data_IF_179966076971
#
_entry.id   IF_179966076971
#
_cell.length_a   1.000
_cell.length_b   1.000
_cell.length_c   1.000
_cell.angle_alpha   90.00
_cell.angle_beta   90.00
_cell.angle_gamma   90.00
#
_symmetry.space_group_name_H-M   'P 1'
#
loop_
_entity.id
_entity.type
_entity.pdbx_description
1 polymer ?
#
# COMPACT_ATOMS: atom_id res chain seq x y z
N UNK A 1 -17.40 -2.94 7.93
CA UNK A 1 -16.48 -2.50 6.79
C UNK A 1 -15.31 -3.88 6.63
N UNK A 2 -15.06 -4.43 5.17
CA UNK A 2 -13.98 -5.21 5.34
C UNK A 2 -12.89 -4.86 4.22
N UNK A 3 -11.63 -5.09 3.89
CA UNK A 3 -10.95 -4.95 3.05
C UNK A 3 -10.61 -6.45 2.39
N UNK A 4 -10.54 -6.45 0.93
CA UNK A 4 -9.92 -7.95 0.90
C UNK A 4 -9.00 -8.28 -0.75
N UNK A 5 -8.03 -8.86 -0.79
CA UNK A 5 -7.43 -9.03 -2.16
C UNK A 5 -6.99 -7.61 -2.31
N UNK A 6 -6.82 -7.82 -3.39
CA UNK A 6 -6.86 -6.61 -4.92
C UNK A 6 -8.06 -5.20 -4.56
N UNK A 7 -9.29 -5.94 -4.75
CA UNK A 7 -10.67 -5.34 -4.58
C UNK A 7 -10.78 -4.43 -5.85
N UNK A 8 -10.39 -5.15 -6.94
CA UNK A 8 -10.39 -4.63 -8.39
C UNK A 8 -11.22 -5.08 -9.53
N UNK A 9 -12.76 -5.80 -8.67
CA UNK A 9 -13.30 -5.81 -9.20
C UNK A 9 -14.58 -5.02 -8.91
N UNK A 10 -14.27 -4.36 -8.40
CA UNK A 10 -15.52 -3.11 -7.76
C UNK A 10 -14.56 -1.46 -7.22
N UNK A 11 -15.51 -0.66 -7.31
CA UNK A 11 -15.31 1.04 -7.68
C UNK A 11 -15.91 1.62 -7.09
N UNK A 12 -16.52 1.16 -6.15
CA UNK A 12 -17.26 2.02 -5.02
C UNK A 12 -17.72 0.97 -3.75
N UNK A 13 -17.63 1.50 -2.69
CA UNK A 13 -18.11 1.10 -1.53
C UNK A 13 -19.57 0.71 -1.74
N UNK A 14 -19.38 -0.83 -1.43
CA UNK A 14 -20.72 -1.12 -1.65
C UNK A 14 -21.32 -2.33 -0.47
N UNK A 15 -22.22 -2.71 -0.42
CA UNK A 15 -22.66 -4.12 0.68
C UNK A 15 -22.39 -5.55 -0.23
N UNK A 16 -21.92 -6.33 0.48
CA UNK A 16 -21.16 -7.16 0.56
C UNK A 16 -21.87 -8.41 -0.54
N UNK A 17 -22.83 -8.56 -0.46
CA UNK A 17 -24.50 -8.61 -1.01
C UNK A 17 -24.60 -8.52 -2.50
N UNK A 18 -23.95 -7.23 -2.92
CA UNK A 18 -23.88 -6.55 -4.26
C UNK A 18 -22.77 -6.62 -4.41
N UNK A 19 -21.66 -7.26 -4.04
CA UNK A 19 -20.21 -7.74 -4.74
C UNK A 19 -20.12 -9.12 -5.65
N UNK A 20 -19.81 -8.75 -6.82
CA UNK A 20 -19.54 -10.19 -7.54
C UNK A 20 -18.15 -10.77 -7.52
N UNK A 21 -18.19 -11.81 -7.41
CA UNK A 21 -16.79 -12.64 -7.40
C UNK A 21 -15.48 -12.17 -6.10
N UNK A 22 -16.21 -11.90 -5.06
CA UNK A 22 -15.83 -11.23 -3.95
C UNK A 22 -14.75 -9.84 -3.75
N UNK A 23 -15.29 -9.20 -4.85
CA UNK A 23 -14.85 -8.08 -5.44
C UNK A 23 -13.54 -8.33 -6.02
N UNK A 24 -12.88 -9.14 -7.02
CA UNK A 24 -11.50 -9.59 -7.61
C UNK A 24 -11.72 -10.15 -9.25
N UNK A 25 -11.04 -8.84 -9.95
CA UNK A 25 -10.89 -9.75 -11.07
C UNK A 25 -10.69 -11.02 -11.84
N UNK A 26 -9.58 -11.87 -10.56
CA UNK A 26 -9.21 -13.22 -11.12
C UNK A 26 -8.46 -13.89 -9.85
N UNK A 27 -8.73 -14.95 -9.17
CA UNK A 27 -8.31 -15.63 -8.34
C UNK A 27 -6.38 -15.94 -8.55
N UNK A 28 -6.35 -15.96 -9.10
CA UNK A 28 -5.16 -16.87 -9.61
C UNK A 28 -4.10 -15.74 -10.74
N UNK A 29 -2.83 -16.01 -10.70
CA UNK A 29 -1.54 -15.52 -10.73
C UNK A 29 -1.02 -14.35 -9.89
N UNK A 30 -0.13 -13.43 -10.45
CA UNK A 30 0.50 -12.68 -9.17
C UNK A 30 -0.67 -12.30 -8.20
N UNK A 31 -0.36 -11.80 -6.96
CA UNK A 31 -1.64 -11.56 -6.52
C UNK A 31 -2.61 -12.60 -6.02
N UNK A 32 -1.95 -13.84 -6.21
CA UNK A 32 -3.37 -14.89 -5.83
C UNK A 32 -3.49 -15.15 -4.57
N UNK A 33 -4.98 -15.22 -4.56
CA UNK A 33 -5.73 -15.51 -3.16
C UNK A 33 -5.79 -16.43 -2.51
N UNK A 34 -4.75 -16.70 -1.59
CA UNK A 34 -4.79 -17.42 -0.71
C UNK A 34 -4.48 -17.68 0.91
N UNK A 35 -4.81 -18.10 2.09
CA UNK A 35 -4.48 -17.73 3.15
C UNK A 35 -5.67 -17.09 3.67
N UNK A 36 -5.16 -16.33 5.12
CA UNK A 36 -6.24 -16.43 5.85
C UNK A 36 -6.91 -15.21 5.63
N UNK A 37 -6.84 -14.03 4.80
CA UNK A 37 -7.85 -13.29 4.16
C UNK A 37 -9.04 -14.02 3.58
N UNK A 38 -9.18 -14.95 2.73
CA UNK A 38 -10.10 -15.64 2.35
C UNK A 38 -10.82 -16.58 3.41
N UNK A 39 -10.01 -17.02 4.63
CA UNK A 39 -10.73 -17.89 5.95
C UNK A 39 -11.55 -16.37 6.63
N UNK A 40 -11.37 -15.21 6.68
CA UNK A 40 -11.43 -14.14 7.21
C UNK A 40 -12.94 -13.90 6.17
N UNK A 41 -12.58 -13.65 5.32
CA UNK A 41 -13.83 -13.36 4.04
C UNK A 41 -15.14 -14.52 4.50
N UNK A 42 -14.74 -15.65 4.44
CA UNK A 42 -15.87 -16.60 4.31
C UNK A 42 -16.21 -16.92 5.84
N UNK A 43 -15.50 -16.68 6.62
CA UNK A 43 -16.41 -16.37 8.32
C UNK A 43 -17.51 -15.38 8.40
N UNK A 44 -16.95 -14.30 7.66
CA UNK A 44 -17.80 -13.07 7.45
C UNK A 44 -18.63 -13.58 6.88
N UNK A 45 -18.83 -13.97 5.35
CA UNK A 45 -19.84 -14.04 4.72
C UNK A 45 -20.87 -15.31 5.00
N UNK A 46 -20.53 -16.43 5.77
CA UNK A 46 -21.25 -17.24 6.42
C UNK A 46 -21.72 -16.44 7.69
N UNK A 47 -21.82 -14.90 8.52
CA UNK A 47 -22.62 -14.71 9.55
C UNK A 47 -23.34 -13.96 9.27
N UNK A 48 -24.13 -13.80 8.05
CA UNK A 48 -24.59 -13.10 7.34
C UNK A 48 -24.84 -11.72 8.80
N UNK A 49 -23.77 -10.66 8.52
CA UNK A 49 -24.37 -9.59 8.84
C UNK A 49 -24.02 -8.55 7.77
N UNK A 50 -24.48 -6.87 8.01
CA UNK A 50 -24.32 -5.86 7.43
C UNK A 50 -23.12 -5.23 7.11
N UNK A 51 -22.72 -5.91 5.82
CA UNK A 51 -20.94 -5.50 5.76
C UNK A 51 -20.63 -4.88 4.33
N UNK A 52 -19.93 -3.74 4.31
CA UNK A 52 -19.57 -3.24 3.59
C UNK A 52 -18.12 -3.55 3.00
N UNK A 53 -18.01 -3.73 1.59
CA UNK A 53 -16.34 -3.92 0.51
C UNK A 53 -16.00 -2.70 0.50
N UNK A 54 -15.10 -2.21 0.88
CA UNK A 54 -14.36 -0.86 0.23
C UNK A 54 -13.24 -1.86 -1.00
N UNK A 55 -13.42 -0.94 -2.35
CA UNK A 55 -12.87 -1.36 -3.59
C UNK A 55 -10.81 -1.15 -3.67
N UNK A 56 -10.43 -1.59 -4.50
CA UNK A 56 -9.36 -1.55 -4.61
C UNK A 56 -9.18 -0.02 -5.26
N UNK A 57 -7.79 0.07 -5.56
CA UNK A 57 -7.16 1.40 -6.46
C UNK A 57 -7.07 1.08 -7.86
N UNK A 58 -7.74 1.01 -8.91
CA UNK A 58 -7.44 0.69 -10.36
C UNK A 58 -7.75 1.28 -11.49
N UNK A 59 -7.81 1.31 -12.51
CA UNK A 59 -7.71 1.96 -13.69
C UNK A 59 -9.52 2.32 -13.98
N UNK A 60 -10.05 1.42 -13.59
CA UNK A 60 -11.12 1.89 -13.56
C UNK A 60 -11.97 2.96 -12.23
N UNK A 61 -11.21 2.88 -11.71
CA UNK A 61 -11.89 4.21 -10.94
C UNK A 61 -11.89 5.73 -11.19
N UNK A 62 -13.37 6.03 -11.55
CA UNK A 62 -13.15 7.14 -12.43
C UNK A 62 -12.19 8.66 -11.91
N UNK A 63 -12.56 8.40 -10.04
CA UNK A 63 -12.33 9.54 -9.73
C UNK A 63 -10.50 9.78 -9.55
N UNK A 64 -9.93 8.78 -9.95
CA UNK A 64 -8.70 9.00 -10.01
C UNK A 64 -8.11 9.70 -11.20
N UNK A 65 -6.85 10.32 -11.21
CA UNK A 65 -6.44 11.29 -12.65
C UNK A 65 -5.99 10.46 -13.61
N UNK A 66 -6.78 10.82 -14.56
CA UNK A 66 -6.59 10.09 -16.11
C UNK A 66 -5.22 9.92 -16.52
N UNK A 67 -4.41 10.33 -16.33
CA UNK A 67 -2.65 9.77 -16.18
C UNK A 67 -2.43 8.31 -15.62
N UNK A 68 -2.47 8.45 -14.43
CA UNK A 68 -2.49 7.30 -13.27
C UNK A 68 -2.92 6.35 -13.82
N UNK A 69 -4.62 6.34 -14.22
CA UNK A 69 -5.37 5.58 -14.58
C UNK A 69 -4.83 4.81 -16.26
N UNK A 70 -4.05 5.40 -16.94
CA UNK A 70 -3.47 5.45 -18.15
C UNK A 70 -2.30 4.47 -18.15
N UNK A 71 -1.69 4.98 -16.99
CA UNK A 71 0.05 4.47 -17.03
C UNK A 71 -0.40 3.07 -16.04
N UNK A 72 -1.65 2.35 -15.19
CA UNK A 72 -1.12 1.57 -14.59
C UNK A 72 -2.65 1.06 -14.27
N UNK A 73 -2.83 -0.43 -14.48
CA UNK A 73 -4.14 -1.15 -13.85
C UNK A 73 -4.49 -0.91 -12.34
N UNK A 74 -3.48 -1.37 -11.98
CA UNK A 74 -3.90 -1.53 -10.38
C UNK A 74 -2.63 -0.87 -9.90
N UNK A 75 -3.21 -0.19 -9.15
CA UNK A 75 -2.55 0.98 -7.69
C UNK A 75 -2.52 0.09 -6.54
N UNK A 76 -3.16 -0.04 -5.85
CA UNK A 76 -3.40 -0.20 -3.92
C UNK A 76 -4.19 -1.39 -4.53
N UNK A 77 -4.37 -2.01 -2.65
CA UNK A 77 -5.43 -3.13 -2.26
C UNK A 77 -6.37 -1.83 -1.71
N UNK A 78 -7.82 -2.26 -1.40
CA UNK A 78 -8.81 -1.94 0.07
C UNK A 78 -7.39 -0.89 1.32
N UNK A 79 -6.99 -1.67 1.54
CA UNK A 79 -7.03 -1.41 3.12
C UNK A 79 -5.98 -0.23 2.74
N UNK A 80 -5.48 0.55 1.82
CA UNK A 80 -4.86 2.03 1.59
C UNK A 80 -5.86 2.74 1.75
N UNK A 81 -6.90 2.59 1.03
CA UNK A 81 -8.02 3.35 1.65
C UNK A 81 -8.44 3.91 3.01
N UNK A 82 -8.28 2.74 3.61
CA UNK A 82 -8.07 2.74 5.28
C UNK A 82 -7.11 3.57 5.93
N UNK A 83 -6.10 3.36 5.10
CA UNK A 83 -4.88 4.15 5.73
C UNK A 83 -4.99 5.92 5.05
N UNK A 84 -5.56 5.73 4.37
CA UNK A 84 -5.25 7.17 3.81
C UNK A 84 -6.66 7.94 4.41
N UNK A 85 -7.11 7.34 4.65
CA UNK A 85 -8.94 7.96 5.63
C UNK A 85 -8.26 8.49 6.68
N UNK A 86 -7.85 7.22 7.88
CA UNK A 86 -7.39 7.54 8.64
C UNK A 86 -6.17 8.68 8.89
N UNK A 87 -5.25 8.65 8.09
CA UNK A 87 -4.08 9.52 7.50
C UNK A 87 -4.79 10.99 7.67
N UNK A 88 -6.06 11.20 6.62
CA UNK A 88 -6.99 12.45 6.95
C UNK A 88 -7.59 13.42 7.81
N UNK A 89 -8.03 11.78 8.39
CA UNK A 89 -8.78 11.76 10.20
C UNK A 89 -7.36 13.01 10.96
N UNK A 90 -6.32 12.33 10.92
CA UNK A 90 -5.29 12.94 11.49
C UNK A 90 -4.43 14.03 11.74
N UNK A 91 -4.28 14.53 10.15
CA UNK A 91 -3.77 15.42 10.21
C UNK A 91 -4.77 16.72 9.73
N UNK A 92 -5.90 16.15 9.47
CA UNK A 92 -6.84 17.17 8.03
C UNK A 92 -6.16 17.77 7.17
N UNK A 93 -5.13 17.20 6.58
CA UNK A 93 -4.65 17.58 5.41
C UNK A 93 -4.85 17.21 4.45
N UNK A 94 -5.67 18.12 2.86
CA UNK A 94 -6.26 17.72 1.96
C UNK A 94 -5.28 17.38 0.97
N UNK A 95 -4.15 17.96 0.76
CA UNK A 95 -2.88 17.51 0.13
C UNK A 95 -2.05 16.76 0.66
N UNK A 96 -1.30 15.83 0.32
CA UNK A 96 -0.38 15.42 1.23
C UNK A 96 -0.34 13.87 0.08
N UNK A 97 1.01 13.34 0.79
CA UNK A 97 1.17 11.56 0.02
C UNK A 97 1.36 10.94 1.31
N UNK A 98 0.79 9.71 0.99
CA UNK A 98 0.73 9.04 2.12
C UNK A 98 1.39 8.13 1.77
N UNK A 99 2.48 7.37 2.68
CA UNK A 99 3.65 6.28 2.01
C UNK A 99 3.19 5.46 3.03
N UNK A 100 2.85 3.84 2.44
CA UNK A 100 2.36 2.54 3.86
C UNK A 100 3.63 1.83 3.28
N UNK A 101 5.20 1.75 4.21
CA UNK A 101 6.12 1.01 4.20
C UNK A 101 6.27 0.02 5.12
N UNK A 102 6.27 -1.48 4.74
CA UNK A 102 6.10 -2.23 5.46
C UNK A 102 6.58 -3.78 4.13
N UNK A 103 6.15 -4.65 4.45
CA UNK A 103 6.64 -5.98 3.07
C UNK A 103 6.43 -5.45 1.80
N UNK A 104 5.47 -4.47 1.20
CA UNK A 104 5.83 -3.71 0.41
C UNK A 104 5.16 -2.71 0.66
N UNK A 105 5.99 -1.21 -0.05
CA UNK A 105 5.90 -0.18 0.16
C UNK A 105 5.03 0.57 -1.02
N UNK A 106 3.79 1.19 -0.92
CA UNK A 106 2.51 1.68 -1.79
C UNK A 106 2.30 3.53 -1.33
N UNK A 107 2.98 4.35 -2.07
CA UNK A 107 2.81 5.91 -1.76
C UNK A 107 1.80 6.36 -2.62
N UNK A 108 0.82 7.10 -1.89
CA UNK A 108 -0.35 7.80 -2.79
C UNK A 108 -0.60 9.18 -2.78
N UNK A 109 -0.97 9.52 -3.86
CA UNK A 109 -1.18 11.12 -3.81
C UNK A 109 -2.79 11.67 -3.53
N UNK A 110 -2.77 12.01 -2.88
CA UNK A 110 -3.80 12.58 -2.02
C UNK A 110 -4.18 14.51 -2.60
N UNK A 111 -4.82 14.73 -2.90
CA UNK A 111 -5.27 16.21 -3.86
C UNK A 111 -6.19 16.46 -3.05
N UNK A 112 -6.83 17.98 -2.84
CA UNK A 112 -8.14 18.48 -2.25
C UNK A 112 -9.00 17.08 -1.43
N UNK A 113 -8.94 16.12 -0.63
CA UNK A 113 -9.12 15.36 -0.09
C UNK A 113 -9.60 14.14 -0.69
N UNK A 114 -9.24 13.94 -1.84
CA UNK A 114 -9.44 12.77 -2.72
C UNK A 114 -8.15 11.81 -3.56
N UNK A 115 -8.36 10.65 -3.34
CA UNK A 115 -6.99 10.27 -3.88
C UNK A 115 -7.12 10.08 -5.38
N UNK A 116 -5.87 10.31 -5.88
CA UNK A 116 -5.83 11.06 -7.30
C UNK A 116 -4.73 9.90 -7.93
N UNK A 117 -3.59 9.38 -7.50
CA UNK A 117 -2.84 8.08 -8.18
C UNK A 117 -2.47 7.41 -6.46
N UNK A 118 -1.81 6.18 -7.02
CA UNK A 118 -1.17 5.67 -6.22
C UNK A 118 -0.31 4.62 -7.23
N UNK A 119 1.00 4.05 -6.53
CA UNK A 119 2.00 3.53 -7.59
C UNK A 119 2.49 2.34 -6.13
N UNK A 120 1.89 0.88 -7.06
CA UNK A 120 2.14 -0.20 -6.20
C UNK A 120 3.81 -0.61 -6.35
N UNK A 121 4.29 -0.94 -5.23
CA UNK A 121 5.25 -1.63 -5.17
C UNK A 121 6.11 -2.76 -6.14
N UNK A 122 5.11 -3.20 -7.28
CA UNK A 122 5.61 -4.29 -8.03
C UNK A 122 6.41 -2.90 -9.69
N UNK A 123 5.40 -1.83 -9.51
CA UNK A 123 6.37 -1.02 -10.26
C UNK A 123 6.61 0.51 -9.68
N UNK A 124 6.93 0.55 -8.32
CA UNK A 124 7.66 1.42 -7.92
C UNK A 124 8.23 1.15 -6.29
N UNK A 125 8.34 1.79 -5.17
CA UNK A 125 8.90 1.78 -4.33
C UNK A 125 9.50 0.19 -3.86
N UNK A 126 10.58 -0.36 -2.98
CA UNK A 126 10.42 -1.36 -2.72
C UNK A 126 9.64 -1.75 -1.43
N UNK A 127 9.53 -2.17 -0.70
CA UNK A 127 9.01 -2.73 0.31
C UNK A 127 10.05 -3.72 1.35
N UNK A 128 10.31 -4.24 2.30
CA UNK A 128 10.95 -5.60 2.78
C UNK A 128 10.99 -7.01 1.64
N UNK A 129 10.01 -6.99 1.34
CA UNK A 129 9.95 -8.22 0.53
C UNK A 129 9.34 -7.79 -0.87
N UNK A 130 8.76 -7.37 -1.22
CA UNK A 130 7.94 -7.00 -2.32
C UNK A 130 8.72 -5.86 -3.01
N UNK A 131 8.88 -5.53 -4.35
CA UNK A 131 9.44 -4.37 -5.12
C UNK A 131 9.41 -4.49 -6.61
N UNK A 132 9.67 -3.65 -7.28
CA UNK A 132 9.75 -3.35 -8.92
C UNK A 132 10.54 -5.05 -9.07
N UNK A 133 9.75 -5.67 -10.37
CA UNK A 133 10.45 -6.54 -11.10
C UNK A 133 11.80 -5.69 -12.04
N UNK A 134 12.89 -6.12 -11.75
CA UNK A 134 14.21 -5.60 -12.60
C UNK A 134 13.67 -6.82 -13.97
N UNK A 135 14.54 -6.26 -14.57
CA UNK A 135 15.15 -7.16 -16.33
C UNK A 135 15.81 -8.08 -16.20
N UNK A 136 16.03 -8.30 -14.91
CA UNK A 136 17.08 -9.92 -14.91
C UNK A 136 15.47 -10.72 -14.30
N UNK A 137 14.70 -10.53 -13.64
CA UNK A 137 13.66 -10.99 -12.78
C UNK A 137 12.66 -11.43 -14.03
N UNK A 138 12.26 -10.33 -14.74
CA UNK A 138 11.78 -10.57 -16.28
C UNK A 138 12.29 -11.79 -17.36
N UNK A 139 13.53 -11.77 -17.33
CA UNK A 139 13.95 -12.31 -18.14
C UNK A 139 13.87 -14.55 -17.54
N UNK A 140 14.26 -13.90 -15.77
CA UNK A 140 13.90 -15.12 -15.37
C UNK A 140 12.60 -16.09 -15.83
N UNK A 141 11.64 -15.01 -15.39
CA UNK A 141 10.27 -15.54 -15.80
C UNK A 141 9.96 -15.92 -17.09
N UNK A 142 10.50 -15.41 -18.08
CA UNK A 142 10.29 -15.63 -19.79
C UNK A 142 11.46 -16.93 -20.02
N UNK A 143 11.82 -17.39 -19.19
CA UNK A 143 12.88 -18.19 -19.24
C UNK A 143 12.27 -19.53 -18.57
N UNK A 144 11.02 -18.83 -17.45
CA UNK A 144 10.42 -20.61 -16.85
C UNK A 144 11.57 -20.51 -15.90
N UNK A 145 12.22 -19.72 -15.63
CA UNK A 145 13.51 -20.54 -14.14
C UNK A 145 12.76 -20.02 -12.56
N UNK A 146 11.34 -18.99 -12.93
CA UNK A 146 10.90 -19.01 -11.75
C UNK A 146 9.55 -18.05 -12.12
N UNK A 147 8.88 -17.74 -11.54
CA UNK A 147 7.04 -17.14 -11.48
C UNK A 147 7.25 -16.21 -11.49
N UNK A 148 6.04 -15.37 -11.95
CA UNK A 148 5.94 -14.03 -11.76
C UNK A 148 5.78 -13.60 -9.69
N UNK A 149 5.24 -14.12 -9.76
CA UNK A 149 4.77 -14.64 -8.09
C UNK A 149 6.35 -14.89 -7.50
N UNK A 150 6.85 -15.45 -7.68
CA UNK A 150 8.24 -15.87 -6.59
C UNK A 150 8.93 -14.60 -6.53
N UNK A 151 8.93 -14.11 -8.43
CA UNK A 151 10.32 -12.64 -8.33
C UNK A 151 9.40 -11.82 -7.63
N UNK A 152 8.23 -11.57 -7.56
CA UNK A 152 7.46 -10.23 -6.98
C UNK A 152 7.32 -10.69 -5.27
N UNK A 153 7.56 -12.24 -4.71
CA UNK A 153 7.67 -12.01 -3.70
C UNK A 153 9.53 -12.05 -2.98
N UNK A 154 10.34 -11.67 -3.92
CA UNK A 154 11.88 -11.70 -3.59
C UNK A 154 12.42 -10.21 -4.33
N UNK A 155 11.27 -9.54 -4.43
CA UNK A 155 11.98 -8.30 -5.19
C UNK A 155 12.49 -6.97 -4.35
N UNK A 156 12.02 -7.09 -3.11
CA UNK A 156 11.92 -6.21 -1.96
C UNK A 156 13.87 -5.92 -1.43
N UNK A 157 14.02 -5.24 -0.22
CA UNK A 157 14.98 -5.23 0.36
C UNK A 157 15.50 -6.82 0.72
N UNK A 158 14.88 -7.45 0.99
CA UNK A 158 15.32 -9.02 1.18
C UNK A 158 16.66 -9.28 -0.24
N UNK A 159 16.34 -9.26 -1.60
CA UNK A 159 16.94 -9.14 -2.32
C UNK A 159 18.32 -8.82 -2.31
N UNK A 160 18.81 -7.74 -1.73
CA UNK A 160 19.97 -6.93 -1.92
C UNK A 160 20.82 -7.79 -0.17
N UNK A 161 20.06 -7.43 0.63
CA UNK A 161 20.47 -8.52 1.81
C UNK A 161 20.44 -10.15 1.21
N UNK A 162 20.48 -10.96 0.38
CA UNK A 162 20.28 -12.10 0.52
C UNK A 162 19.54 -12.94 1.41
N UNK A 163 18.72 -12.54 1.75
CA UNK A 163 17.59 -13.41 3.07
C UNK A 163 16.66 -14.27 2.06
N UNK A 164 16.70 -15.66 2.26
CA UNK A 164 15.66 -16.22 1.82
C UNK A 164 15.22 -17.33 2.76
N UNK A 165 14.16 -16.76 3.09
CA UNK A 165 13.66 -17.79 4.09
C UNK A 165 11.73 -17.74 3.76
N UNK A 166 11.16 -18.12 5.03
CA UNK A 166 9.68 -18.04 4.72
C UNK A 166 9.68 -16.35 4.71
N UNK A 167 8.72 -15.81 4.05
CA UNK A 167 7.58 -14.62 4.30
C UNK A 167 7.57 -13.58 5.71
N UNK A 168 7.19 -15.02 5.99
CA UNK A 168 6.49 -14.19 7.57
C UNK A 168 8.61 -13.74 8.55
N UNK A 169 9.54 -14.48 8.66
CA UNK A 169 10.33 -14.34 8.62
C UNK A 169 11.18 -13.30 8.24
N UNK A 170 11.43 -12.97 7.54
CA UNK A 170 12.34 -12.25 6.20
C UNK A 170 12.63 -10.64 7.10
N UNK A 171 11.52 -9.86 7.20
CA UNK A 171 11.77 -8.73 7.77
C UNK A 171 12.44 -8.97 9.50
N UNK A 172 12.47 -9.52 9.63
CA UNK A 172 12.74 -9.87 11.38
C UNK A 172 14.21 -10.16 11.00
N UNK A 173 14.41 -11.20 10.01
CA UNK A 173 16.03 -11.36 9.80
C UNK A 173 16.74 -10.43 9.24
N UNK A 174 15.66 -9.52 8.37
CA UNK A 174 16.69 -7.92 7.49
C UNK A 174 16.96 -7.00 8.57
N UNK A 175 16.18 -7.03 9.59
CA UNK A 175 16.03 -6.12 10.98
C UNK A 175 16.99 -6.71 11.60
N UNK A 176 17.20 -7.95 11.95
CA UNK A 176 18.31 -8.71 12.88
C UNK A 176 19.75 -8.41 12.27
N UNK A 177 19.86 -8.51 11.02
CA UNK A 177 21.21 -8.68 10.53
C UNK A 177 21.57 -7.10 10.27
N UNK A 178 20.84 -5.94 10.54
CA UNK A 178 20.71 -4.41 10.44
C UNK A 178 21.46 -4.30 11.66
N UNK A 179 20.97 -4.64 13.06
CA UNK A 179 21.34 -4.63 14.31
C UNK A 179 23.04 -4.98 14.49
N UNK A 180 23.29 -6.24 13.83
CA UNK A 180 24.51 -6.36 13.62
C UNK A 180 25.49 -6.19 13.18
N UNK A 181 25.35 -4.62 12.45
CA UNK A 181 25.87 -4.01 11.57
C UNK A 181 26.53 -4.85 10.29
N UNK A 182 25.57 -6.06 9.90
CA UNK A 182 25.76 -6.39 8.25
C UNK A 182 25.64 -5.38 7.51
N UNK A 183 26.62 -5.19 6.63
CA UNK A 183 26.72 -4.50 5.21
C UNK A 183 25.88 -4.57 3.80
N UNK A 184 25.21 -5.53 3.89
CA UNK A 184 23.79 -5.63 2.98
C UNK A 184 22.66 -5.44 3.17
N UNK A 185 22.29 -5.71 4.44
CA UNK A 185 21.56 -5.66 5.63
C UNK A 185 21.41 -3.75 5.31
N UNK A 186 22.35 -3.28 5.91
CA UNK A 186 22.46 -1.75 5.57
C UNK A 186 22.20 -1.36 4.61
N UNK A 187 22.82 -1.23 3.32
CA UNK A 187 22.43 -1.59 1.73
C UNK A 187 21.24 -1.69 1.52
N UNK A 188 21.08 -2.46 1.14
CA UNK A 188 19.30 -2.93 1.45
C UNK A 188 18.46 -2.00 2.15
N UNK A 189 18.47 -1.67 3.24
CA UNK A 189 17.33 -0.29 4.01
C UNK A 189 17.59 0.85 3.39
N UNK A 190 19.22 1.27 3.13
CA UNK A 190 19.04 2.18 3.00
C UNK A 190 19.12 2.42 1.26
N UNK A 191 18.81 1.23 0.71
CA UNK A 191 18.21 1.00 -1.10
C UNK A 191 16.49 1.94 -0.57
N UNK A 192 16.08 0.78 -0.05
CA UNK A 192 14.50 0.69 0.42
C UNK A 192 14.29 2.26 0.82
N UNK A 193 14.91 3.10 1.40
CA UNK A 193 14.51 4.79 1.69
C UNK A 193 14.47 5.42 0.52
N UNK A 194 15.83 5.30 -0.07
CA UNK A 194 16.30 5.93 -1.25
C UNK A 194 15.24 5.64 -2.35
N UNK A 195 14.14 4.64 -2.54
CA UNK A 195 13.56 4.29 -3.66
C UNK A 195 11.72 4.42 -3.11
N UNK A 196 11.52 5.02 -2.25
CA UNK A 196 10.45 5.44 -1.37
C UNK A 196 10.15 6.79 -1.11
N UNK A 197 11.60 7.95 -1.30
CA UNK A 197 12.14 9.22 -1.30
C UNK A 197 11.53 9.14 -2.84
N UNK A 198 12.52 8.53 -3.70
CA UNK A 198 12.06 8.86 -5.37
C UNK A 198 11.31 8.49 -5.65
N UNK A 199 10.01 7.52 -5.10
CA UNK A 199 9.11 7.80 -5.67
C UNK A 199 7.83 8.97 -5.15
N UNK A 200 8.04 9.24 -3.55
CA UNK A 200 7.24 10.42 -2.82
C UNK A 200 7.69 11.67 -3.97
N UNK A 201 9.36 11.69 -3.84
CA UNK A 201 9.31 13.10 -4.74
C UNK A 201 9.18 13.25 -6.40
N UNK A 202 8.66 11.80 -7.02
CA UNK A 202 7.91 11.79 -8.05
C UNK A 202 6.63 12.50 -8.36
N UNK A 203 5.71 11.61 -7.09
CA UNK A 203 4.53 11.96 -6.62
C UNK A 203 4.34 13.91 -6.41
N UNK A 204 5.21 14.33 -5.78
CA UNK A 204 5.24 15.58 -5.26
C UNK A 204 5.48 16.65 -6.75
N UNK A 205 6.05 15.94 -7.40
CA UNK A 205 6.37 16.63 -8.62
C UNK A 205 5.18 16.44 -9.82
N UNK A 206 4.70 15.43 -9.27
CA UNK A 206 3.07 15.78 -10.23
C UNK A 206 1.76 16.15 -10.07
N UNK A 207 1.94 16.24 -8.46
CA UNK A 207 0.81 17.29 -8.11
C UNK A 207 0.98 18.39 -8.32
N UNK A 208 -0.89 18.79 -8.23
CA UNK A 208 -1.12 19.47 -9.10
C UNK A 208 -1.18 21.34 -7.79
N UNK A 209 -1.32 20.41 -6.36
CA UNK A 209 -1.42 21.21 -5.46
C UNK A 209 -0.35 21.38 -5.00
N UNK A 210 0.48 22.53 -4.09
CA UNK A 210 1.30 22.09 -2.89
C UNK A 210 0.36 21.49 -2.07
N UNK A 211 1.67 20.43 -1.46
CA UNK A 211 1.34 19.40 -0.40
C UNK A 211 1.78 20.04 0.91
N UNK A 212 0.65 19.31 1.92
CA UNK A 212 1.05 20.49 2.67
C UNK A 212 1.74 19.17 3.97
N UNK A 213 1.71 17.88 3.49
CA UNK A 213 3.16 17.60 4.24
C UNK A 213 3.22 15.95 3.60
N UNK A 214 3.82 14.95 4.34
CA UNK A 214 4.10 13.33 4.31
C UNK A 214 3.44 12.65 5.30
N UNK A 215 2.89 11.54 5.06
CA UNK A 215 2.26 10.78 6.32
C UNK A 215 2.76 9.36 6.23
N UNK A 216 3.59 9.32 7.00
CA UNK A 216 4.36 7.25 6.97
C UNK A 216 3.45 6.95 7.82
N UNK A 217 3.38 5.22 7.42
CA UNK A 217 2.77 4.41 8.36
C UNK A 217 3.31 3.04 7.52
N UNK A 218 2.94 1.90 8.08
CA UNK A 218 3.57 0.43 8.34
C UNK A 218 4.01 0.22 8.83
N UNK A 219 4.69 -0.83 8.92
CA UNK A 219 5.71 -1.69 10.05
C UNK A 219 7.08 -1.20 9.77
N UNK A 220 7.53 -0.73 8.67
CA UNK A 220 8.56 0.20 9.03
C UNK A 220 8.38 1.22 8.48
N UNK A 221 7.57 2.37 7.74
CA UNK A 221 7.30 3.53 7.81
C UNK A 221 6.88 4.18 9.39
N UNK A 222 6.44 3.46 10.00
CA UNK A 222 5.83 3.65 11.31
C UNK A 222 7.00 3.70 12.47
N UNK A 223 8.28 2.63 11.92
CA UNK A 223 9.44 2.18 12.96
C UNK A 223 10.37 3.68 13.42
N UNK A 224 10.93 3.41 14.75
CA UNK A 224 11.77 4.09 15.04
C UNK A 224 13.32 3.40 15.53
N UNK A 225 12.67 2.29 16.07
CA UNK A 225 14.41 1.39 16.15
C UNK A 225 13.72 0.04 15.47
N UNK A 226 15.08 -0.51 14.52
CA UNK A 226 16.21 0.56 14.61
C UNK A 226 16.58 1.07 13.71
N UNK A 227 15.45 1.38 12.79
CA UNK A 227 15.61 2.38 11.74
C UNK A 227 14.43 3.03 11.87
N UNK A 228 14.97 4.56 11.85
CA UNK A 228 13.90 5.75 12.28
C UNK A 228 14.17 6.49 10.54
N UNK A 229 12.64 5.30 9.95
CA UNK A 229 12.62 6.05 8.46
C UNK A 229 11.85 7.20 8.06
N UNK A 230 11.32 7.94 9.23
CA UNK A 230 11.17 9.22 9.02
C UNK A 230 12.05 10.74 9.26
N UNK A 231 13.50 10.20 10.08
CA UNK A 231 14.93 11.14 9.77
C UNK A 231 15.26 10.66 8.47
N UNK A 232 15.44 9.36 8.45
CA UNK A 232 16.75 9.51 7.01
C UNK A 232 15.96 9.93 5.84
N UNK A 233 14.34 9.52 5.47
CA UNK A 233 13.98 10.14 4.43
C UNK A 233 13.60 11.59 4.42
N UNK A 234 13.69 12.25 5.25
CA UNK A 234 13.39 13.77 6.13
C UNK A 234 15.02 14.77 5.67
N UNK A 235 15.73 13.31 5.62
CA UNK A 235 17.50 14.04 4.93
C UNK A 235 17.12 14.34 3.48
N UNK A 236 16.81 13.60 2.99
CA UNK A 236 16.71 13.63 1.60
C UNK A 236 15.89 14.80 1.34
N UNK A 237 14.62 15.01 2.01
CA UNK A 237 13.73 16.39 2.20
C UNK A 237 13.94 17.49 2.23
N UNK A 238 15.31 17.64 2.69
CA UNK A 238 16.15 18.64 3.39
C UNK A 238 14.96 19.07 4.72
N UNK A 239 14.14 18.78 5.31
CA UNK A 239 12.97 18.95 6.36
C UNK A 239 12.14 19.87 5.70
N UNK A 240 11.99 19.75 4.66
CA UNK A 240 10.70 20.80 3.55
C UNK A 240 9.51 20.62 4.11
N UNK A 241 9.05 19.51 3.95
CA UNK A 241 7.70 19.13 4.04
C UNK A 241 8.07 18.42 5.57
N UNK A 242 6.61 18.78 6.61
CA UNK A 242 6.06 18.20 7.98
C UNK A 242 5.81 17.04 7.47
N UNK A 243 6.43 15.46 8.58
CA UNK A 243 6.60 14.65 8.56
C UNK A 243 5.26 14.07 9.68
N UNK A 244 4.07 13.41 9.30
CA UNK A 244 3.50 12.90 10.48
C UNK A 244 3.68 11.18 10.65
N UNK A 245 3.41 10.67 11.72
CA UNK A 245 3.71 9.23 11.89
C UNK A 245 2.42 9.04 12.38
N UNK A 246 1.66 7.61 11.65
CA UNK A 246 0.76 7.46 12.15
C UNK A 246 0.81 5.66 12.17
N UNK A 247 -0.18 5.64 13.29
CA UNK A 247 -0.01 3.54 13.73
C UNK A 247 0.18 2.82 12.42
N UNK A 248 0.59 1.56 12.66
CA UNK A 248 0.93 0.39 11.61
C UNK A 248 -0.46 -0.64 11.69
N UNK A 249 -1.22 -0.15 12.88
CA UNK A 249 -2.82 -0.32 12.34
C UNK A 249 -3.73 0.61 11.87
N UNK A 250 -3.14 1.43 11.03
CA UNK A 250 -3.88 2.26 11.01
C UNK A 250 -5.12 1.96 9.44
N UNK A 251 -4.82 0.41 8.66
CA UNK A 251 -5.27 -0.14 8.27
C UNK A 251 -6.86 -0.52 8.51
N UNK A 252 -6.84 -0.80 9.67
CA UNK A 252 -8.19 -1.65 10.41
C UNK A 252 -9.08 -0.09 11.08
N UNK A 253 -7.77 0.64 12.11
CA UNK A 253 -8.32 1.99 12.31
C UNK A 253 -9.15 2.93 11.43
N UNK A 254 -9.01 2.79 10.09
CA UNK A 254 -9.37 4.24 9.11
C UNK A 254 -10.94 2.98 8.56
N UNK A 255 -10.52 1.60 8.63
CA UNK A 255 -11.82 0.75 8.05
C UNK A 255 -12.76 1.26 9.12
N UNK A 256 -12.34 0.93 10.37
CA UNK A 256 -13.22 1.35 11.75
C UNK A 256 -14.17 2.88 11.40
N UNK A 257 -13.22 3.96 11.30
CA UNK A 257 -13.81 5.24 10.99
C UNK A 257 -14.33 5.64 9.84
N UNK A 258 -13.95 5.04 8.31
CA UNK A 258 -15.05 4.39 7.62
C UNK A 258 -16.32 4.11 7.55
N UNK A 259 -16.22 2.94 8.57
CA UNK A 259 -17.69 2.24 8.88
C UNK A 259 -18.17 3.31 9.74
N UNK A 260 -17.83 4.12 10.64
CA UNK A 260 -18.82 4.74 11.73
C UNK A 260 -19.00 6.12 10.82
N UNK A 261 -18.29 6.62 9.90
CA UNK A 261 -18.89 8.02 9.21
C UNK A 261 -20.11 7.61 8.27
N UNK A 262 -20.33 6.55 7.74
CA UNK A 262 -20.88 5.49 6.93
C UNK A 262 -22.27 5.97 7.32
N UNK A 263 -22.29 4.99 8.74
CA UNK A 263 -23.61 5.38 9.80
C UNK A 263 -24.32 6.40 9.92
N UNK A 264 -23.17 7.07 10.00
CA UNK A 264 -23.35 8.57 10.45
C UNK A 264 -23.92 9.26 9.27
N UNK A 265 -24.06 9.13 8.08
CA UNK A 265 -24.41 9.80 6.77
C UNK A 265 -23.54 9.71 6.13
N UNK A 266 -21.95 9.95 5.93
CA UNK A 266 -21.49 10.27 4.72
C UNK A 266 -21.38 8.89 3.57
N UNK A 267 -21.42 9.58 2.56
CA UNK A 267 -21.55 9.03 1.35
C UNK A 267 -20.14 9.17 0.33
N UNK A 268 -19.53 9.71 0.42
CA UNK A 268 -18.31 9.79 0.08
C UNK A 268 -16.95 9.75 1.04
N UNK A 269 -16.00 8.84 0.55
CA UNK A 269 -14.95 8.35 1.18
C UNK A 269 -13.82 9.00 0.35
N UNK A 270 -12.58 9.68 0.55
CA UNK A 270 -11.65 10.44 -0.04
C UNK A 270 -12.03 10.08 -1.82
N UNK A 271 -13.33 10.63 -1.99
CA UNK A 271 -13.50 10.53 -3.34
C UNK A 271 -14.15 9.63 -4.23
N UNK A 272 -14.41 8.59 -3.08
CA UNK A 272 -14.83 7.03 -3.30
C UNK A 272 -16.46 7.15 -2.51
N UNK A 273 -17.81 7.26 -3.82
CA UNK A 273 -18.92 6.86 -3.46
C UNK A 273 -19.35 5.55 -2.46
N UNK A 274 -20.50 5.74 -1.55
CA UNK A 274 -20.62 4.43 -0.81
C UNK A 274 -22.09 4.29 -1.55
N UNK A 275 -22.47 3.11 -1.58
CA UNK A 275 -24.05 2.61 -2.58
C UNK A 275 -23.98 1.92 -1.39
N UNK A 276 -25.18 2.23 -0.45
CA UNK A 276 -25.96 1.71 0.20
C UNK A 276 -26.96 0.81 -0.32
#
# INVERSE_FOLDING_TARGET
IITYAMGDGISTILPMERVENRGILSIGGAGKVTGGGTSVYSEIENANLPVLMIPGIHKNCEWLDPLFRAAYSHHASPEKISIVYNAYLETNWENMIVADISSNSVDLLIEDGIIKGAIDACCGAMGVIHGPLDLEMIRDIDEGKRTANECFSHAGAVKIANIDDKVAFMKDDLLKNYRNGDERAKLAIDTMIMTVVMEIAGLIAVSKNEIEGIVLTGSMGSMKDPVDFEKELNKYFKNKYPTKIISSESGAIGAAQIARDIAHGKREIMGIKVEL
#
